data_IF_376624825432
#
_entry.id   IF_376624825432
#
_cell.length_a   1.000
_cell.length_b   1.000
_cell.length_c   1.000
_cell.angle_alpha   90.00
_cell.angle_beta   90.00
_cell.angle_gamma   90.00
#
_symmetry.space_group_name_H-M   'P 1'
#
loop_
_entity.id
_entity.type
_entity.pdbx_description
1 polymer ?
#
# COMPACT_ATOMS: atom_id res chain seq x y z
N UNK A 1 -18.33 2.14 3.54
CA UNK A 1 -18.59 1.45 2.59
C UNK A 1 -17.51 1.40 1.32
N UNK A 2 -17.62 0.12 1.21
CA UNK A 2 -16.33 -0.32 -0.04
C UNK A 2 -16.48 0.88 -1.50
N UNK A 3 -15.36 0.58 -1.61
CA UNK A 3 -14.98 1.60 -2.99
C UNK A 3 -15.18 0.46 -3.83
N UNK A 4 -15.86 1.08 -4.81
CA UNK A 4 -16.71 -0.25 -6.30
C UNK A 4 -15.53 -0.55 -6.88
N UNK A 5 -14.23 0.35 -7.01
CA UNK A 5 -12.76 0.05 -7.99
C UNK A 5 -12.49 -1.21 -6.76
N UNK A 6 -12.61 -1.54 -5.63
CA UNK A 6 -12.15 -2.52 -4.94
C UNK A 6 -13.03 -3.86 -5.33
N UNK A 7 -14.04 -3.88 -5.78
CA UNK A 7 -14.97 -4.82 -6.06
C UNK A 7 -14.98 -5.39 -7.61
N UNK A 8 -14.77 -3.98 -8.47
CA UNK A 8 -14.68 -4.48 -10.07
C UNK A 8 -13.10 -4.49 -10.62
N UNK A 9 -12.69 -3.55 -9.93
CA UNK A 9 -11.29 -3.84 -10.67
C UNK A 9 -10.09 -4.33 -9.34
N UNK A 10 -10.01 -5.34 -8.70
CA UNK A 10 -9.13 -5.50 -7.57
C UNK A 10 -7.61 -5.27 -7.80
N UNK A 11 -7.04 -5.34 -9.20
CA UNK A 11 -5.90 -5.66 -9.62
C UNK A 11 -5.48 -3.71 -9.89
N UNK A 12 -6.29 -2.68 -10.19
CA UNK A 12 -5.91 -1.63 -10.14
C UNK A 12 -5.89 -0.78 -8.68
N UNK A 13 -6.49 -1.17 -7.94
CA UNK A 13 -6.72 -1.11 -6.39
C UNK A 13 -5.70 -1.69 -5.79
N UNK A 14 -5.01 -2.80 -6.03
CA UNK A 14 -3.90 -3.03 -5.25
C UNK A 14 -2.42 -2.14 -5.99
N UNK A 15 -2.69 -2.37 -7.63
CA UNK A 15 -1.36 -1.53 -8.09
C UNK A 15 -1.37 0.11 -7.28
N UNK A 16 -2.76 0.82 -7.04
CA UNK A 16 -2.56 2.09 -5.99
C UNK A 16 -1.89 2.16 -4.98
N UNK A 17 -2.23 1.08 -4.36
CA UNK A 17 -1.70 1.19 -3.08
C UNK A 17 -0.42 0.78 -3.39
N UNK A 18 0.46 -0.70 -4.20
CA UNK A 18 1.98 -0.52 -4.11
C UNK A 18 2.66 0.90 -4.42
N UNK A 19 2.16 1.73 -5.29
CA UNK A 19 2.69 2.71 -5.43
C UNK A 19 3.17 3.50 -4.20
N UNK A 20 1.73 3.71 -3.64
CA UNK A 20 2.53 4.46 -2.25
C UNK A 20 3.28 3.83 -1.08
N UNK A 21 3.29 2.57 -1.43
CA UNK A 21 4.34 1.79 -0.39
C UNK A 21 5.66 2.12 -0.78
N UNK A 22 6.11 2.70 -2.10
CA UNK A 22 7.55 2.93 -2.70
C UNK A 22 8.13 4.18 -2.19
N UNK A 23 6.75 5.07 -2.73
CA UNK A 23 6.72 6.42 -1.99
C UNK A 23 7.16 6.54 -0.35
N UNK A 24 6.94 5.99 0.30
CA UNK A 24 6.77 5.81 2.02
C UNK A 24 8.07 5.35 2.01
N UNK A 25 8.54 4.24 1.30
CA UNK A 25 10.18 3.71 1.14
C UNK A 25 11.59 4.65 0.87
N UNK A 26 10.98 5.55 0.07
CA UNK A 26 11.79 6.78 -0.63
C UNK A 26 11.74 7.36 0.29
N UNK A 27 10.89 8.29 1.02
CA UNK A 27 10.55 8.91 2.24
C UNK A 27 11.85 8.66 3.62
N UNK A 28 11.50 7.53 4.05
CA UNK A 28 11.87 6.38 4.94
C UNK A 28 13.86 6.71 4.60
N UNK A 29 13.86 6.92 3.23
CA UNK A 29 15.29 6.56 3.29
C UNK A 29 16.35 7.97 2.82
N UNK A 30 15.36 8.53 2.29
CA UNK A 30 15.69 10.45 1.87
C UNK A 30 15.74 10.92 3.70
N UNK A 31 15.11 10.68 4.76
CA UNK A 31 15.50 11.00 5.71
C UNK A 31 16.62 10.82 6.59
N UNK A 32 17.18 9.23 5.91
CA UNK A 32 18.05 8.47 6.81
C UNK A 32 19.45 9.28 6.53
N UNK A 33 19.33 8.99 4.67
CA UNK A 33 20.37 9.76 4.32
C UNK A 33 20.55 11.27 4.53
N UNK A 34 19.77 12.27 4.74
CA UNK A 34 19.51 13.45 5.40
C UNK A 34 20.47 13.71 6.99
N UNK A 35 20.54 12.14 7.98
CA UNK A 35 20.69 11.80 9.09
C UNK A 35 19.60 12.75 9.49
N UNK A 36 18.24 13.02 8.97
CA UNK A 36 17.49 13.52 10.13
C UNK A 36 16.74 12.47 11.19
N UNK A 37 16.57 13.07 12.41
CA UNK A 37 15.77 11.89 13.18
C UNK A 37 14.17 12.80 13.52
N UNK A 38 13.56 12.07 13.04
CA UNK A 38 11.66 12.57 12.80
C UNK A 38 11.28 10.96 13.46
N UNK A 39 11.38 10.49 15.27
CA UNK A 39 10.83 9.09 15.40
C UNK A 39 9.13 9.43 15.17
N UNK A 40 8.58 10.55 15.23
CA UNK A 40 6.88 9.92 14.93
C UNK A 40 6.58 9.67 13.59
N UNK A 41 7.60 10.65 12.40
CA UNK A 41 7.30 10.04 11.44
C UNK A 41 7.32 8.93 10.89
N UNK A 42 8.45 8.60 11.19
CA UNK A 42 9.33 7.03 10.96
C UNK A 42 7.95 6.06 11.80
N UNK A 43 7.52 5.85 12.64
CA UNK A 43 6.08 5.37 13.37
C UNK A 43 5.16 5.53 12.40
N UNK A 44 5.07 6.65 11.76
CA UNK A 44 4.03 6.89 10.57
C UNK A 44 3.87 6.28 9.56
N UNK A 45 5.24 5.97 9.19
CA UNK A 45 5.12 5.62 7.82
C UNK A 45 5.10 4.20 7.79
N UNK A 46 5.67 3.28 9.28
CA UNK A 46 5.76 1.67 9.64
C UNK A 46 4.03 1.42 9.95
N UNK A 47 3.19 2.50 9.78
CA UNK A 47 1.89 1.98 10.23
C UNK A 47 1.40 2.15 9.04
N UNK A 48 2.17 3.36 7.89
CA UNK A 48 1.19 3.08 6.55
C UNK A 48 1.84 1.79 5.90
N UNK A 49 2.79 1.19 5.81
CA UNK A 49 3.30 0.20 5.07
C UNK A 49 2.51 -1.12 6.22
N UNK A 50 2.09 -0.87 7.41
CA UNK A 50 1.12 -2.29 7.82
C UNK A 50 -0.25 -2.09 6.77
N UNK A 51 -1.03 -0.95 6.50
CA UNK A 51 -1.73 -0.85 6.22
C UNK A 51 -1.86 -1.04 4.52
N UNK A 52 -0.77 -0.81 4.08
CA UNK A 52 -0.55 -1.08 2.77
C UNK A 52 -0.79 -2.63 2.34
N UNK A 53 -0.05 -3.61 3.59
CA UNK A 53 0.13 -4.81 3.10
C UNK A 53 -1.03 -5.42 3.31
N UNK A 54 -1.97 -5.09 4.31
CA UNK A 54 -2.91 -5.66 4.81
C UNK A 54 -4.12 -5.37 3.22
N UNK A 55 -4.07 -4.18 2.73
CA UNK A 55 -5.02 -3.89 1.38
C UNK A 55 -4.40 -4.31 0.38
N UNK A 56 -3.18 -4.88 -0.04
CA UNK A 56 -2.51 -5.83 -0.98
C UNK A 56 -2.96 -7.39 -0.54
N UNK A 57 -3.07 -7.93 1.16
CA UNK A 57 -3.71 -9.25 0.95
C UNK A 57 -5.27 -8.97 1.30
N UNK A 58 -6.00 -8.13 1.37
CA UNK A 58 -7.40 -7.71 0.33
C UNK A 58 -7.55 -8.19 -1.10
N UNK A 59 -6.72 -6.85 -1.45
CA UNK A 59 -7.29 -7.10 -3.32
C UNK A 59 -6.34 -8.54 -3.45
N UNK A 60 -5.87 -9.07 -3.47
CA UNK A 60 -4.82 -10.57 -3.81
C UNK A 60 -5.90 -11.82 -3.44
N UNK A 61 -6.88 -11.95 -1.92
CA UNK A 61 -8.05 -12.48 -1.96
C UNK A 61 -9.03 -12.20 -2.76
N UNK A 62 -9.32 -10.93 -3.49
CA UNK A 62 -10.56 -11.02 -4.36
C UNK A 62 -10.21 -11.20 -5.68
N UNK A 63 -8.83 -11.02 -6.08
CA UNK A 63 -8.20 -11.36 -6.98
C UNK A 63 -8.64 -12.83 -7.70
N UNK A 64 -8.18 -13.37 -6.33
CA UNK A 64 -8.38 -14.98 -6.72
C UNK A 64 -10.05 -15.80 -6.18
N UNK A 65 -11.03 -14.45 -5.43
CA UNK A 65 -12.46 -15.04 -6.05
C UNK A 65 -12.93 -14.87 -6.86
N UNK A 66 -12.42 -13.65 -7.56
CA UNK A 66 -12.54 -13.78 -9.15
C UNK A 66 -11.42 -13.65 -9.75
N UNK A 67 -10.83 -15.13 -9.93
CA UNK A 67 -10.08 -15.38 -11.71
C UNK A 67 -10.77 -15.23 -12.79
N UNK A 68 -10.32 -14.18 -13.30
CA UNK A 68 -10.53 -13.35 -14.96
C UNK A 68 -10.95 -14.17 -15.31
N UNK A 69 -12.23 -13.77 -15.90
CA UNK A 69 -13.19 -14.33 -16.74
C UNK A 69 -12.53 -14.04 -18.37
N UNK A 70 -11.87 -14.73 -18.61
CA UNK A 70 -10.78 -14.48 -19.84
C UNK A 70 -12.13 -15.35 -21.15
#
# INVERSE_FOLDING_TARGET
MVSSELVDDPQTANYDVIVIDSEITNCEKELLDAKFQAPRLLAGNRFMHYYIAMGCQMTSILQLEKPNEY
#
